data_IF_791370758272
#
_entry.id   IF_791370758272
#
_cell.length_a   1.000
_cell.length_b   1.000
_cell.length_c   1.000
_cell.angle_alpha   90.00
_cell.angle_beta   90.00
_cell.angle_gamma   90.00
#
_symmetry.space_group_name_H-M   'P 1'
#
loop_
_entity.id
_entity.type
_entity.pdbx_description
1 polymer ?
#
# COMPACT_ATOMS: atom_id res chain seq x y z
N UNK A 1 38.65 -32.24 25.66
CA UNK A 1 38.17 -31.22 24.55
C UNK A 1 39.31 -29.81 25.33
N UNK A 2 39.96 -28.58 24.76
CA UNK A 2 40.82 -28.22 24.92
C UNK A 2 39.82 -26.47 25.49
N UNK A 3 40.32 -25.99 26.44
CA UNK A 3 39.99 -24.66 27.13
C UNK A 3 39.15 -24.20 25.77
N UNK A 4 40.26 -23.30 25.59
CA UNK A 4 39.54 -22.71 24.57
C UNK A 4 38.76 -23.00 23.42
N UNK A 5 38.28 -24.84 23.12
CA UNK A 5 37.19 -25.24 22.50
C UNK A 5 35.83 -24.95 23.38
N UNK A 6 36.27 -25.01 24.47
CA UNK A 6 34.81 -25.33 25.52
C UNK A 6 34.55 -23.77 25.77
N UNK A 7 35.29 -22.60 25.83
CA UNK A 7 34.77 -21.03 25.50
C UNK A 7 34.28 -21.03 24.56
N UNK A 8 35.01 -21.34 22.94
CA UNK A 8 34.51 -21.41 22.28
C UNK A 8 32.89 -21.70 21.69
N UNK A 9 32.76 -23.05 22.10
CA UNK A 9 31.64 -23.93 21.91
C UNK A 9 30.29 -22.81 22.95
N UNK A 10 30.66 -22.54 24.18
CA UNK A 10 29.57 -21.62 25.25
C UNK A 10 29.66 -20.25 24.23
N UNK A 11 30.37 -19.67 23.79
CA UNK A 11 29.94 -18.41 23.11
C UNK A 11 29.26 -18.72 22.19
N UNK A 12 29.31 -19.65 21.34
CA UNK A 12 28.17 -20.04 20.46
C UNK A 12 27.50 -20.83 20.57
N UNK A 13 26.84 -21.40 21.54
CA UNK A 13 25.41 -21.27 22.42
C UNK A 13 24.79 -20.15 22.76
N UNK A 14 25.46 -19.52 23.60
CA UNK A 14 24.97 -18.10 24.29
C UNK A 14 24.62 -17.42 22.97
N UNK A 15 25.17 -17.14 22.06
CA UNK A 15 24.96 -16.10 20.86
C UNK A 15 23.77 -16.59 20.12
N UNK A 16 23.89 -17.96 19.58
CA UNK A 16 22.58 -19.19 19.47
C UNK A 16 21.62 -18.41 20.01
N UNK A 17 21.58 -19.10 20.69
CA UNK A 17 20.30 -18.28 22.18
C UNK A 17 19.87 -17.07 22.41
N UNK A 18 21.04 -16.15 22.41
CA UNK A 18 20.44 -14.60 22.30
C UNK A 18 19.87 -14.52 20.91
N UNK A 19 19.96 -15.33 19.39
CA UNK A 19 19.04 -14.88 18.08
C UNK A 19 17.93 -15.32 18.29
N UNK A 20 17.77 -16.60 19.07
CA UNK A 20 16.68 -17.51 19.11
C UNK A 20 15.58 -16.71 19.75
N UNK A 21 16.23 -15.85 20.89
CA UNK A 21 15.74 -15.09 22.01
C UNK A 21 15.08 -13.25 21.50
N UNK A 22 15.88 -12.95 20.35
CA UNK A 22 15.44 -11.65 19.51
C UNK A 22 14.55 -12.41 18.57
N UNK A 23 14.71 -13.56 17.65
CA UNK A 23 13.97 -13.44 16.74
C UNK A 23 12.46 -13.61 17.32
N UNK A 24 12.45 -14.53 18.50
CA UNK A 24 11.00 -14.73 18.89
C UNK A 24 10.56 -13.44 19.51
N UNK A 25 11.09 -12.82 20.30
CA UNK A 25 10.75 -11.42 20.65
C UNK A 25 10.18 -10.38 19.59
N UNK A 26 10.97 -10.34 17.83
CA UNK A 26 10.70 -9.59 17.17
C UNK A 26 9.54 -10.33 16.27
N UNK A 27 9.56 -11.12 16.19
CA UNK A 27 7.95 -11.99 15.69
C UNK A 27 7.05 -11.95 16.67
N UNK A 28 6.94 -11.80 17.49
CA UNK A 28 5.80 -11.43 18.84
C UNK A 28 5.08 -10.20 18.57
N UNK A 29 6.27 -9.35 18.32
CA UNK A 29 5.83 -7.92 18.28
C UNK A 29 4.86 -7.33 17.04
N UNK A 30 5.91 -8.38 15.87
CA UNK A 30 5.62 -8.22 14.91
C UNK A 30 3.93 -8.54 14.51
N UNK A 31 3.90 -9.82 15.48
CA UNK A 31 2.30 -10.56 14.94
C UNK A 31 1.37 -9.72 16.36
N UNK A 32 1.51 -9.26 17.14
CA UNK A 32 0.73 -7.92 17.94
C UNK A 32 0.32 -7.16 17.35
N UNK A 33 1.35 -6.38 16.49
CA UNK A 33 1.27 -5.35 15.96
C UNK A 33 0.36 -5.52 14.42
N UNK A 34 0.44 -6.82 14.14
CA UNK A 34 -0.91 -7.25 13.17
C UNK A 34 -1.88 -7.62 13.31
N UNK A 35 -2.51 -7.71 15.10
CA UNK A 35 -3.60 -8.19 15.66
C UNK A 35 -4.01 -6.88 15.88
N UNK A 36 -3.42 -5.86 16.41
CA UNK A 36 -3.64 -4.58 16.61
C UNK A 36 -4.69 -4.21 15.31
N UNK A 37 -4.06 -4.21 14.38
CA UNK A 37 -5.00 -3.74 12.70
C UNK A 37 -6.09 -4.28 12.62
N UNK A 38 -5.86 -5.88 12.96
CA UNK A 38 -7.05 -6.86 12.07
C UNK A 38 -8.01 -6.76 13.43
N UNK A 39 -7.67 -7.01 14.68
CA UNK A 39 -8.62 -6.98 15.45
C UNK A 39 -9.91 -6.03 15.46
N UNK A 40 -9.86 -5.19 15.22
CA UNK A 40 -11.08 -4.28 14.98
C UNK A 40 -12.29 -4.34 13.63
N UNK A 41 -13.25 -3.63 13.50
CA UNK A 41 -13.98 -3.18 12.49
C UNK A 41 -13.64 -2.49 11.72
N UNK A 42 -12.80 -3.12 10.56
CA UNK A 42 -12.25 -2.92 9.54
C UNK A 42 -12.84 -2.90 8.20
N UNK A 43 -14.27 -3.09 8.49
CA UNK A 43 -15.43 -2.58 7.55
C UNK A 43 -15.83 -1.59 7.03
N UNK A 44 -15.68 -1.13 5.55
CA UNK A 44 -15.74 0.13 5.24
C UNK A 44 -17.49 0.26 4.92
N UNK A 45 -17.83 1.50 5.60
CA UNK A 45 -19.31 1.57 5.71
C UNK A 45 -19.62 2.80 4.44
N UNK A 46 -20.08 1.98 3.17
CA UNK A 46 -19.96 3.10 1.79
C UNK A 46 -21.13 4.13 1.77
N UNK A 47 -22.28 3.70 2.81
CA UNK A 47 -22.46 5.22 2.50
C UNK A 47 -22.23 6.03 3.91
N UNK A 48 -21.27 6.27 4.56
CA UNK A 48 -20.41 7.60 5.10
C UNK A 48 -19.11 8.10 3.97
N UNK A 49 -18.99 7.35 2.68
CA UNK A 49 -18.13 8.27 1.68
C UNK A 49 -18.76 9.55 1.61
N UNK A 50 -18.19 10.58 1.28
CA UNK A 50 -18.69 11.89 1.18
C UNK A 50 -18.52 12.18 -0.39
N UNK A 51 -18.42 11.19 -1.10
CA UNK A 51 -18.70 11.52 -2.57
C UNK A 51 -19.63 10.77 -2.87
N UNK A 52 -19.31 9.24 -2.53
CA UNK A 52 -20.91 8.48 -3.11
C UNK A 52 -20.36 7.66 -4.31
N UNK A 53 -21.40 6.83 -4.73
CA UNK A 53 -20.98 5.80 -5.60
C UNK A 53 -21.22 6.05 -7.07
N UNK A 54 -20.46 5.77 -8.03
CA UNK A 54 -20.59 6.13 -9.68
C UNK A 54 -20.62 4.46 -9.94
N UNK A 55 -21.58 3.69 -10.50
CA UNK A 55 -21.16 2.13 -11.50
C UNK A 55 -21.89 2.76 -12.52
N UNK A 56 -21.96 3.77 -13.04
CA UNK A 56 -22.23 4.19 -14.43
C UNK A 56 -21.03 4.23 -15.10
N UNK A 57 -20.26 5.00 -14.79
CA UNK A 57 -19.09 5.51 -15.40
C UNK A 57 -18.40 4.36 -16.08
N UNK A 58 -17.52 5.11 -17.04
CA UNK A 58 -16.85 4.11 -17.89
C UNK A 58 -15.39 4.04 -17.46
N UNK A 59 -15.01 2.69 -17.48
CA UNK A 59 -13.37 2.80 -17.31
C UNK A 59 -12.68 3.14 -18.60
N UNK A 60 -11.41 4.22 -18.50
CA UNK A 60 -10.46 4.39 -19.71
C UNK A 60 -9.38 3.93 -19.48
N UNK A 61 -9.14 3.88 -18.38
CA UNK A 61 -7.34 3.62 -17.78
C UNK A 61 -7.44 3.23 -16.34
N UNK A 62 -6.55 3.08 -15.48
CA UNK A 62 -6.19 2.53 -14.61
C UNK A 62 -4.84 3.08 -14.03
N UNK A 63 -4.80 3.78 -12.44
CA UNK A 63 -3.90 4.36 -12.22
C UNK A 63 -3.34 3.16 -11.09
N UNK A 64 -2.18 3.32 -10.84
CA UNK A 64 -1.78 2.47 -9.98
C UNK A 64 -1.51 4.00 -8.90
N UNK A 65 -1.63 3.72 -7.36
CA UNK A 65 -1.32 5.11 -6.87
C UNK A 65 -0.27 4.30 -5.53
N UNK A 66 0.90 4.86 -5.33
CA UNK A 66 2.25 4.49 -4.37
C UNK A 66 2.26 6.10 -3.47
N UNK A 67 2.57 5.16 -2.38
CA UNK A 67 2.31 6.35 -0.94
C UNK A 67 3.76 6.36 -0.55
N UNK A 68 4.70 7.35 -0.56
CA UNK A 68 5.67 7.56 0.22
C UNK A 68 5.60 7.37 1.52
N UNK A 69 5.45 6.43 2.74
CA UNK A 69 5.29 6.56 3.87
C UNK A 69 5.91 7.15 5.12
N UNK A 70 7.15 7.78 4.70
CA UNK A 70 7.78 8.67 5.55
C UNK A 70 6.97 9.79 5.67
N UNK A 71 6.64 10.24 4.78
CA UNK A 71 6.37 11.64 4.80
C UNK A 71 4.62 11.46 4.92
N UNK A 72 3.90 10.60 4.58
CA UNK A 72 2.33 10.32 4.68
C UNK A 72 2.48 10.12 6.52
N UNK A 73 3.57 9.54 7.34
CA UNK A 73 3.44 9.52 8.61
C UNK A 73 3.67 10.79 9.27
N UNK A 74 4.75 11.20 8.81
CA UNK A 74 5.00 12.74 9.73
C UNK A 74 3.84 13.86 9.37
N UNK A 75 3.01 13.60 8.84
CA UNK A 75 1.84 13.96 8.48
C UNK A 75 0.79 13.75 9.34
N UNK A 76 0.16 12.42 9.73
CA UNK A 76 -0.44 11.86 10.52
C UNK A 76 0.31 12.16 11.85
N UNK A 77 0.93 11.91 12.37
CA UNK A 77 2.38 12.44 13.62
C UNK A 77 2.02 13.56 14.05
N UNK A 78 1.77 15.20 12.77
CA UNK A 78 1.69 16.33 12.80
C UNK A 78 -0.19 16.58 13.90
N UNK A 79 -0.67 15.81 12.93
CA UNK A 79 -2.13 15.83 13.05
C UNK A 79 -2.42 15.07 14.76
N UNK A 80 -2.11 14.17 15.23
CA UNK A 80 -2.89 13.22 16.02
C UNK A 80 -1.66 13.22 17.21
N UNK A 81 -0.36 13.43 17.16
CA UNK A 81 1.02 13.80 18.09
C UNK A 81 1.52 12.60 18.08
N UNK A 82 1.76 12.20 19.71
CA UNK A 82 1.56 10.99 20.11
C UNK A 82 0.24 9.95 20.09
N UNK A 83 -0.75 10.28 19.95
CA UNK A 83 -1.98 9.18 19.68
C UNK A 83 -2.57 8.83 18.49
N UNK A 84 -1.56 8.48 17.70
CA UNK A 84 -1.81 7.60 16.88
C UNK A 84 -2.90 7.03 16.46
N UNK A 85 -4.16 6.32 15.48
CA UNK A 85 -5.29 5.66 15.76
C UNK A 85 -4.74 4.66 15.46
N UNK A 86 -5.28 3.54 16.41
CA UNK A 86 -4.61 2.00 16.19
C UNK A 86 -4.46 1.70 14.24
N UNK A 87 -5.47 2.03 13.74
CA UNK A 87 -5.61 2.22 12.25
C UNK A 87 -4.35 2.40 11.52
N UNK A 88 -3.40 3.19 12.40
CA UNK A 88 -2.09 3.94 11.55
C UNK A 88 -0.99 3.23 12.64
N UNK A 89 -0.84 2.53 13.30
CA UNK A 89 0.07 2.15 14.27
C UNK A 89 0.95 1.35 13.81
N UNK A 90 0.39 0.18 12.41
CA UNK A 90 0.96 -0.62 12.25
C UNK A 90 2.05 0.28 10.74
N UNK A 91 1.40 1.27 10.06
CA UNK A 91 2.54 1.93 8.85
C UNK A 91 3.07 3.07 9.97
N UNK A 92 2.73 3.72 10.62
CA UNK A 92 3.13 5.09 11.37
C UNK A 92 4.04 4.74 12.46
N UNK A 93 3.39 3.69 13.48
CA UNK A 93 4.08 3.23 14.79
C UNK A 93 5.41 2.95 14.91
N UNK A 94 6.13 2.47 15.93
CA UNK A 94 7.20 1.73 15.89
C UNK A 94 7.99 0.87 15.91
N UNK A 95 6.61 0.02 15.35
CA UNK A 95 7.29 -1.43 15.03
C UNK A 95 7.57 -1.63 13.71
N UNK A 96 7.51 -1.09 12.81
CA UNK A 96 7.60 -0.83 10.97
C UNK A 96 8.16 0.07 10.93
N UNK A 97 9.05 -0.08 9.67
CA UNK A 97 9.40 1.29 8.99
C UNK A 97 8.93 0.88 7.28
N UNK A 98 8.43 1.23 6.93
CA UNK A 98 7.32 1.58 5.34
C UNK A 98 8.15 2.61 4.20
N UNK A 99 8.30 2.25 3.55
CA UNK A 99 8.91 3.06 2.14
C UNK A 99 7.56 3.48 1.66
N UNK A 100 7.80 3.29 0.22
CA UNK A 100 7.05 3.31 -0.76
C UNK A 100 5.93 2.25 -0.25
N UNK A 101 4.09 2.08 -0.29
CA UNK A 101 3.62 0.99 -0.17
C UNK A 101 2.77 1.50 -1.33
N UNK A 102 1.78 0.88 -1.35
CA UNK A 102 0.22 0.31 -2.15
C UNK A 102 -0.81 1.57 -1.75
N UNK A 103 -0.98 2.55 -2.25
CA UNK A 103 -1.65 3.04 -1.62
C UNK A 103 -2.93 2.28 -2.61
N UNK A 104 -3.40 2.22 -3.63
CA UNK A 104 -4.68 1.39 -4.66
C UNK A 104 -4.26 1.22 -5.89
N UNK A 105 -5.53 1.06 -6.71
CA UNK A 105 -5.26 0.80 -8.14
C UNK A 105 -6.72 0.93 -8.56
N UNK A 106 -6.93 2.33 -9.23
CA UNK A 106 -7.81 3.03 -9.27
C UNK A 106 -8.12 2.84 -10.65
N UNK A 107 -10.08 2.55 -11.02
CA UNK A 107 -10.14 2.67 -12.64
C UNK A 107 -10.62 4.44 -12.57
N UNK A 108 -10.43 4.76 -14.00
CA UNK A 108 -10.35 6.42 -14.06
C UNK A 108 -11.28 6.26 -15.20
N UNK A 109 -12.42 7.27 -15.46
CA UNK A 109 -12.78 8.10 -16.56
C UNK A 109 -11.91 8.72 -16.81
N UNK A 110 -11.66 8.74 -18.25
CA UNK A 110 -10.84 9.99 -19.17
C UNK A 110 -10.93 11.65 -19.22
N UNK A 111 -12.65 11.37 -19.23
CA UNK A 111 -13.08 12.83 -19.09
C UNK A 111 -13.61 13.23 -17.89
N UNK A 112 -13.80 12.74 -16.72
CA UNK A 112 -14.04 12.90 -15.53
C UNK A 112 -13.04 13.98 -15.33
N UNK A 113 -14.12 15.00 -14.94
CA UNK A 113 -13.07 16.48 -14.21
C UNK A 113 -13.29 16.64 -12.97
N UNK A 114 -14.17 15.42 -12.41
CA UNK A 114 -14.42 15.39 -10.58
C UNK A 114 -14.32 14.13 -10.12
N UNK A 115 -13.90 14.13 -8.84
CA UNK A 115 -13.38 12.93 -8.42
C UNK A 115 -14.62 12.03 -8.48
N UNK A 116 -15.98 12.43 -8.69
CA UNK A 116 -17.13 12.07 -8.18
C UNK A 116 -17.67 11.27 -9.31
N UNK A 117 -17.05 11.45 -10.75
CA UNK A 117 -17.10 11.63 -12.42
C UNK A 117 -16.45 10.11 -12.58
N UNK A 118 -15.40 9.81 -11.98
CA UNK A 118 -14.97 8.48 -12.22
C UNK A 118 -15.70 7.32 -11.61
N UNK A 119 -15.16 5.77 -11.88
CA UNK A 119 -15.90 4.78 -11.29
C UNK A 119 -15.58 4.41 -10.04
N UNK A 120 -16.66 4.30 -9.37
CA UNK A 120 -16.36 4.09 -8.15
C UNK A 120 -17.75 2.91 -6.99
N UNK A 121 -17.31 2.10 -6.59
CA UNK A 121 -18.21 1.63 -5.83
C UNK A 121 -18.91 0.40 -6.53
N UNK A 122 -18.68 0.07 -7.67
CA UNK A 122 -19.05 -0.12 -8.92
C UNK A 122 -20.12 -1.16 -8.38
N UNK A 123 -19.81 -2.35 -7.48
CA UNK A 123 -20.81 -3.47 -6.33
C UNK A 123 -21.33 -2.82 -5.53
N UNK A 124 -21.24 -1.32 -5.19
CA UNK A 124 -22.01 -1.51 -3.65
C UNK A 124 -21.27 -1.19 -2.56
N UNK A 125 -21.90 -1.48 -1.26
CA UNK A 125 -21.58 -1.83 -0.15
C UNK A 125 -20.89 -2.78 0.14
N UNK A 126 -19.56 -3.70 0.27
CA UNK A 126 -19.31 -5.16 0.32
C UNK A 126 -19.72 -5.53 1.18
N UNK A 127 -19.34 -6.88 2.04
CA UNK A 127 -19.45 -7.56 2.92
C UNK A 127 -18.15 -7.44 3.09
N UNK A 128 -17.15 -6.97 4.38
CA UNK A 128 -15.86 -7.05 5.13
C UNK A 128 -15.20 -8.42 4.69
N UNK A 129 -13.83 -8.38 3.92
CA UNK A 129 -13.07 -9.18 3.51
C UNK A 129 -12.63 -10.31 4.64
N UNK A 130 -12.83 -11.27 4.30
CA UNK A 130 -11.58 -12.26 5.41
C UNK A 130 -10.13 -11.90 6.27
N UNK A 131 -10.13 -11.78 7.36
CA UNK A 131 -9.05 -11.22 8.04
C UNK A 131 -7.52 -11.89 7.13
N UNK A 132 -7.95 -13.37 7.25
CA UNK A 132 -6.45 -13.85 6.36
C UNK A 132 -6.15 -13.26 4.97
N UNK A 133 -7.10 -13.03 4.26
CA UNK A 133 -6.63 -11.64 3.20
C UNK A 133 -6.16 -10.45 3.38
N UNK A 134 -6.52 -9.95 4.69
CA UNK A 134 -6.28 -8.32 4.51
C UNK A 134 -4.50 -9.11 5.44
N UNK A 135 -4.45 -9.89 6.45
CA UNK A 135 -3.06 -10.20 6.63
C UNK A 135 -1.98 -10.70 5.53
N UNK A 136 -2.60 -10.86 4.24
CA UNK A 136 -1.57 -11.44 3.40
C UNK A 136 -1.07 -10.49 2.65
N UNK A 137 -1.67 -9.49 2.64
CA UNK A 137 -1.41 -8.31 2.21
C UNK A 137 -0.60 -6.50 2.22
N UNK A 138 -0.97 -6.67 4.32
CA UNK A 138 -0.83 -5.82 5.01
C UNK A 138 1.10 -5.40 4.67
N UNK A 139 1.87 -6.13 4.30
CA UNK A 139 3.27 -6.42 3.97
C UNK A 139 3.47 -4.89 3.36
N UNK A 140 2.20 -5.01 2.03
CA UNK A 140 2.43 -3.76 1.05
C UNK A 140 1.35 -2.59 1.02
N UNK A 141 0.52 -2.93 1.82
CA UNK A 141 -0.67 -1.87 2.05
C UNK A 141 -0.84 -1.83 3.57
N UNK A 142 0.08 -1.04 4.59
CA UNK A 142 -0.06 -1.35 5.37
C UNK A 142 -1.46 -0.99 6.48
N UNK A 143 -2.52 -0.84 6.31
CA UNK A 143 -4.30 -0.84 6.63
C UNK A 143 -4.96 -1.76 6.67
N UNK A 144 -5.83 -2.28 7.26
CA UNK A 144 -6.68 -2.98 6.99
C UNK A 144 -8.17 -2.06 6.35
N UNK A 145 -8.32 -1.15 6.61
CA UNK A 145 -9.28 -0.09 6.42
C UNK A 145 -8.76 0.56 4.95
N UNK A 146 -7.81 0.44 4.60
CA UNK A 146 -7.57 1.08 3.30
C UNK A 146 -7.60 -0.19 2.53
N UNK A 147 -7.23 -1.80 2.73
CA UNK A 147 -7.35 -2.88 1.99
C UNK A 147 -8.75 -2.67 1.77
N UNK A 148 -9.88 -3.29 2.94
CA UNK A 148 -11.33 -3.35 2.30
C UNK A 148 -11.57 -2.08 1.60
N UNK A 149 -11.48 -0.51 2.07
CA UNK A 149 -12.04 0.44 1.17
C UNK A 149 -11.52 0.30 -0.20
N UNK A 150 -10.13 -0.08 -0.21
CA UNK A 150 -9.74 0.19 -1.92
C UNK A 150 -10.07 -0.88 -2.63
N UNK A 151 -10.24 -2.20 -1.93
CA UNK A 151 -11.46 -3.16 -2.74
C UNK A 151 -12.77 -2.69 -2.95
N UNK A 152 -13.53 -2.15 -2.04
CA UNK A 152 -15.07 -2.03 -2.53
C UNK A 152 -15.11 -0.78 -3.43
N UNK A 153 -13.99 0.27 -3.14
CA UNK A 153 -14.03 1.47 -3.76
C UNK A 153 -13.54 1.36 -4.91
N UNK A 154 -12.91 0.90 -5.11
CA UNK A 154 -11.77 0.78 -6.66
C UNK A 154 -12.02 -0.75 -7.12
N UNK A 155 -11.39 -1.70 -6.53
CA UNK A 155 -11.31 -2.69 -6.99
C UNK A 155 -12.48 -3.98 -7.39
N UNK A 156 -13.81 -3.31 -6.95
CA UNK A 156 -14.99 -4.52 -7.46
C UNK A 156 -15.13 -3.47 -8.80
N UNK A 157 -15.02 -2.44 -9.15
CA UNK A 157 -15.11 -1.73 -10.82
C UNK A 157 -14.52 -2.63 -11.90
N UNK A 158 -12.92 -3.46 -11.27
CA UNK A 158 -12.00 -3.53 -12.36
C UNK A 158 -12.55 -5.50 -12.41
N UNK A 159 -13.03 -6.10 -11.30
CA UNK A 159 -12.21 -7.89 -10.67
C UNK A 159 -13.61 -8.25 -10.37
N UNK A 160 -14.38 -9.28 -10.39
CA UNK A 160 -15.36 -10.08 -9.34
C UNK A 160 -14.98 -10.44 -7.81
N UNK A 161 -13.35 -10.44 -7.82
CA UNK A 161 -13.34 -11.27 -6.16
C UNK A 161 -12.43 -10.42 -5.92
N UNK A 162 -11.74 -9.72 -4.59
CA UNK A 162 -10.73 -9.44 -4.07
C UNK A 162 -9.36 -9.66 -4.02
N UNK A 163 -9.42 -11.14 -4.20
CA UNK A 163 -7.81 -11.91 -4.00
C UNK A 163 -7.44 -11.54 -5.37
N UNK A 164 -8.29 -11.20 -6.65
CA UNK A 164 -7.65 -11.26 -7.87
C UNK A 164 -7.17 -9.24 -8.14
N UNK A 165 -7.74 -8.70 -7.37
CA UNK A 165 -7.40 -7.14 -7.61
C UNK A 165 -6.16 -7.02 -6.67
N UNK A 166 -6.22 -7.73 -5.22
CA UNK A 166 -4.78 -7.35 -4.80
C UNK A 166 -3.70 -8.79 -5.40
N UNK A 167 -3.66 -9.72 -5.63
CA UNK A 167 -2.84 -10.08 -7.08
C UNK A 167 -2.53 -9.43 -7.92
N UNK A 168 -3.24 -8.38 -8.59
CA UNK A 168 -2.84 -7.56 -9.87
C UNK A 168 -1.91 -6.48 -8.68
N UNK A 169 -2.37 -6.04 -7.68
CA UNK A 169 -2.15 -4.63 -7.50
C UNK A 169 -0.30 -4.80 -7.35
N UNK A 170 -0.20 -5.77 -6.11
CA UNK A 170 0.94 -6.73 -5.89
C UNK A 170 1.93 -7.08 -7.01
N UNK A 171 1.86 -7.89 -7.77
CA UNK A 171 2.10 -7.81 -9.06
C UNK A 171 2.78 -6.45 -10.05
N UNK A 172 1.72 -5.51 -9.89
CA UNK A 172 2.31 -4.35 -10.58
C UNK A 172 3.60 -3.70 -9.79
N UNK A 173 2.84 -3.50 -8.15
CA UNK A 173 3.88 -3.30 -7.58
C UNK A 173 5.35 -4.06 -7.12
N UNK A 174 5.46 -5.35 -7.29
CA UNK A 174 6.99 -5.40 -7.49
C UNK A 174 7.48 -5.99 -8.61
N UNK A 175 6.88 -5.72 -9.69
CA UNK A 175 7.82 -5.36 -10.91
C UNK A 175 8.38 -3.80 -11.17
N UNK A 176 8.49 -2.76 -9.99
CA UNK A 176 9.32 -1.57 -10.09
C UNK A 176 10.25 -1.67 -9.06
N UNK A 177 11.29 -0.89 -9.55
CA UNK A 177 12.35 -0.58 -8.27
C UNK A 177 11.77 0.51 -7.83
N UNK A 178 11.91 0.80 -6.60
CA UNK A 178 11.42 1.90 -5.97
C UNK A 178 12.74 2.50 -5.24
N UNK A 179 12.94 4.29 -5.16
CA UNK A 179 14.11 4.32 -4.26
C UNK A 179 13.73 4.16 -2.26
N UNK A 180 14.66 3.97 -1.60
CA UNK A 180 14.65 3.87 -0.77
C UNK A 180 14.40 4.85 0.31
N UNK A 181 14.63 6.50 -0.40
CA UNK A 181 14.95 7.78 -0.08
C UNK A 181 13.78 8.54 -0.61
N UNK A 182 13.88 9.73 0.09
CA UNK A 182 12.56 10.62 -0.37
C UNK A 182 13.31 11.98 -1.75
N UNK A 183 12.82 11.65 -2.88
CA UNK A 183 12.89 12.48 -3.88
C UNK A 183 12.22 13.76 -4.40
N UNK A 184 12.64 14.98 -4.81
CA UNK A 184 11.72 15.52 -5.36
C UNK A 184 10.92 15.11 -6.56
N UNK A 185 9.63 15.74 -7.09
CA UNK A 185 8.82 15.10 -7.98
C UNK A 185 9.98 15.17 -9.36
N UNK A 186 10.65 15.71 -9.69
CA UNK A 186 11.32 16.12 -10.92
C UNK A 186 12.55 15.15 -10.57
N UNK A 187 13.25 14.60 -10.05
CA UNK A 187 13.73 13.58 -9.37
C UNK A 187 13.61 12.16 -9.55
N UNK A 188 12.22 12.36 -8.91
CA UNK A 188 11.72 10.83 -8.36
C UNK A 188 11.01 10.17 -10.38
N UNK A 189 10.89 11.34 -11.05
CA UNK A 189 10.08 10.75 -12.19
C UNK A 189 11.45 10.18 -13.11
N UNK A 190 12.52 11.19 -13.17
CA UNK A 190 13.88 10.70 -13.57
C UNK A 190 14.76 9.40 -13.03
N UNK A 191 14.53 9.27 -11.78
CA UNK A 191 15.10 8.34 -11.28
C UNK A 191 14.11 6.91 -11.69
N UNK A 192 12.74 6.52 -11.94
CA UNK A 192 11.73 5.75 -11.95
C UNK A 192 11.67 5.47 -13.55
N UNK A 193 12.48 6.04 -14.45
CA UNK A 193 12.12 5.93 -15.70
C UNK A 193 13.85 5.00 -16.05
N UNK A 194 14.77 5.44 -15.31
CA UNK A 194 16.20 4.95 -15.49
C UNK A 194 16.21 3.57 -14.84
N UNK A 195 15.25 3.38 -13.79
CA UNK A 195 15.46 1.94 -13.33
C UNK A 195 14.64 0.95 -13.60
N UNK A 196 13.33 1.74 -14.18
CA UNK A 196 12.14 1.00 -14.76
C UNK A 196 11.85 1.15 -16.20
N UNK A 197 12.80 0.36 -17.40
CA UNK A 197 12.75 0.05 -18.40
C UNK A 197 11.38 0.44 -19.03
N UNK A 198 10.45 -0.17 -18.60
CA UNK A 198 9.17 -0.35 -18.94
C UNK A 198 8.37 1.40 -19.17
N UNK A 199 8.74 2.14 -17.96
CA UNK A 199 8.39 3.80 -17.62
C UNK A 199 9.40 4.53 -18.07
N UNK A 200 9.89 4.01 -19.38
CA UNK A 200 11.13 4.82 -20.38
C UNK A 200 10.33 5.68 -20.74
N UNK A 201 9.25 5.79 -21.32
CA UNK A 201 9.05 6.85 -22.28
C UNK A 201 7.28 7.53 -21.99
N UNK A 202 7.15 6.72 -20.68
CA UNK A 202 5.77 7.37 -19.86
C UNK A 202 5.33 8.56 -19.29
N UNK A 203 4.44 9.18 -19.20
CA UNK A 203 4.38 10.22 -18.59
C UNK A 203 4.18 9.62 -17.14
N UNK A 204 4.35 10.09 -16.19
CA UNK A 204 4.35 9.91 -14.74
C UNK A 204 3.73 10.54 -14.02
N UNK A 205 2.77 10.57 -12.62
CA UNK A 205 1.84 11.38 -12.36
C UNK A 205 2.47 11.59 -10.80
N UNK A 206 2.10 12.68 -10.03
CA UNK A 206 2.76 12.57 -8.54
C UNK A 206 1.31 13.79 -8.35
N UNK A 207 1.32 13.54 -6.86
CA UNK A 207 0.55 14.32 -5.82
C UNK A 207 1.35 14.28 -4.55
N UNK A 208 1.27 15.41 -3.49
CA UNK A 208 1.67 15.37 -2.29
C UNK A 208 2.66 14.43 -2.52
N UNK A 209 2.65 13.25 -1.46
CA UNK A 209 3.92 12.01 -1.00
C UNK A 209 3.41 11.00 -2.31
N UNK A 210 2.68 11.20 -3.03
CA UNK A 210 2.35 10.00 -3.84
C UNK A 210 2.91 10.20 -5.33
N UNK A 211 3.27 8.73 -6.09
CA UNK A 211 3.44 8.36 -7.33
C UNK A 211 2.14 7.81 -8.11
N UNK A 212 2.18 8.07 -9.83
CA UNK A 212 1.18 7.35 -10.00
C UNK A 212 1.65 6.73 -11.25
N UNK A 213 1.27 5.45 -11.67
CA UNK A 213 1.57 5.18 -12.68
C UNK A 213 0.32 4.91 -13.67
N UNK A 214 0.49 4.36 -14.51
CA UNK A 214 -1.27 4.66 -15.99
C UNK A 214 -0.68 3.57 -16.20
N UNK A 215 -1.88 2.46 -16.36
CA UNK A 215 -1.92 1.67 -17.45
C UNK A 215 -3.24 1.73 -18.35
N UNK A 216 -3.18 1.11 -19.65
CA UNK A 216 -4.61 1.02 -20.27
C UNK A 216 -4.88 -0.11 -19.56
N UNK A 217 -6.45 -0.66 -20.41
CA UNK A 217 -7.05 -1.88 -20.62
C UNK A 217 -6.84 -2.78 -20.75
N UNK A 218 -5.48 -3.04 -21.54
CA UNK A 218 -4.66 -4.35 -21.72
C UNK A 218 -3.15 -4.47 -21.09
N UNK A 219 -3.26 -3.41 -19.52
CA UNK A 219 -1.94 -3.37 -18.69
C UNK A 219 -1.14 -3.36 -18.96
N UNK A 220 -1.06 -2.24 -20.57
CA UNK A 220 0.35 -1.45 -20.87
C UNK A 220 0.50 -0.47 -20.46
N UNK A 221 1.53 -0.06 -20.12
CA UNK A 221 1.64 1.31 -19.27
C UNK A 221 1.77 2.46 -20.25
N UNK A 222 0.80 3.79 -20.27
CA UNK A 222 0.77 4.52 -20.59
C UNK A 222 1.19 5.60 -20.41
N UNK A 223 0.74 7.14 -20.99
CA UNK A 223 0.55 8.33 -20.28
C UNK A 223 -0.09 8.89 -19.06
N UNK A 224 0.37 9.23 -18.24
CA UNK A 224 -0.88 9.72 -17.25
C UNK A 224 -2.00 10.41 -18.03
N UNK A 225 -2.88 10.92 -17.82
CA UNK A 225 -3.60 11.89 -18.27
C UNK A 225 -3.09 13.24 -17.70
N UNK A 226 -3.23 14.40 -17.90
CA UNK A 226 -3.24 15.75 -17.81
C UNK A 226 -3.61 16.58 -16.60
N UNK A 227 -4.86 16.20 -17.15
CA UNK A 227 -6.48 16.36 -16.70
C UNK A 227 -6.80 15.84 -15.18
N UNK A 228 -6.11 16.76 -14.20
CA UNK A 228 -6.25 15.95 -12.64
C UNK A 228 -7.45 16.32 -12.24
N UNK A 229 -8.32 15.52 -12.11
CA UNK A 229 -9.44 15.07 -10.95
C UNK A 229 -8.74 13.43 -10.86
N UNK A 230 -7.63 13.26 -10.30
CA UNK A 230 -7.43 12.72 -9.37
C UNK A 230 -7.53 12.74 -7.99
N UNK A 231 -7.43 11.61 -7.51
CA UNK A 231 -7.96 11.87 -5.74
C UNK A 231 -6.71 12.28 -5.04
#
# INVERSE_FOLDING_TARGET
MNEKRMLLLSFFVVAFLMFLLAGWYYFSQQKQAVGVVVDRDYDYIMKNDPIGQNKNAQTDYYTLVLSWSPAFCDRQRKQYGNELPNSLQYQCGLTQQFGWIIHGLWSQNKQARRVNEHPRFCQGDLSKLPQELIERYLPEMPSASLLQGEWEKHGACIFDNAKDYFEKIKNLYRTLKLPNYELSRNELFKWMKSNNPQLKNAYLGAARNELFICYDLDWQVMDCPSSRTGY
#
